data_IF_257402264839
#
_entry.id   IF_257402264839
#
_cell.length_a   1.000
_cell.length_b   1.000
_cell.length_c   1.000
_cell.angle_alpha   90.00
_cell.angle_beta   90.00
_cell.angle_gamma   90.00
#
_symmetry.space_group_name_H-M   'P 1'
#
loop_
_entity.id
_entity.type
_entity.pdbx_description
1 polymer ?
#
# COMPACT_ATOMS: atom_id res chain seq x y z
N UNK A 1 -11.75 9.42 3.85
CA UNK A 1 -11.19 10.16 4.61
C UNK A 1 -11.96 11.94 4.39
N UNK A 2 -11.88 12.67 5.42
CA UNK A 2 -12.35 13.85 5.39
C UNK A 2 -11.08 14.98 5.73
N UNK A 3 -10.63 16.13 5.00
CA UNK A 3 -9.63 16.61 5.38
C UNK A 3 -10.22 17.96 5.67
N UNK A 4 -11.05 18.31 4.60
CA UNK A 4 -11.93 19.85 5.03
C UNK A 4 -13.44 19.59 4.29
N UNK A 5 -14.26 19.75 5.41
CA UNK A 5 -15.93 20.56 5.40
C UNK A 5 -16.14 21.73 5.40
N UNK A 6 -16.43 22.11 4.38
CA UNK A 6 -17.23 23.36 4.32
C UNK A 6 -15.88 24.46 4.80
N UNK A 7 -16.08 25.14 5.99
CA UNK A 7 -14.98 25.85 5.79
C UNK A 7 -13.68 25.13 7.43
N UNK A 8 -14.47 23.97 7.84
CA UNK A 8 -14.16 23.00 8.74
C UNK A 8 -12.75 22.69 8.37
N UNK A 9 -11.17 22.62 8.98
CA UNK A 9 -9.82 22.14 8.24
C UNK A 9 -9.95 21.11 9.34
N UNK A 10 -9.65 19.90 8.72
CA UNK A 10 -9.50 18.52 9.90
C UNK A 10 -8.06 18.04 9.29
N UNK A 11 -7.31 18.65 8.55
CA UNK A 11 -6.23 18.02 8.15
C UNK A 11 -5.37 17.41 9.35
N UNK A 12 -5.26 18.43 10.54
CA UNK A 12 -5.01 18.31 11.60
C UNK A 12 -5.27 17.14 13.08
N UNK A 13 -6.87 17.30 12.61
CA UNK A 13 -7.39 16.05 13.51
C UNK A 13 -6.56 14.54 13.81
N UNK A 14 -7.22 14.00 14.71
CA UNK A 14 -7.22 12.41 14.58
C UNK A 14 -7.72 11.96 13.66
N UNK A 15 -7.03 10.31 13.03
CA UNK A 15 -8.08 9.51 12.41
C UNK A 15 -10.07 9.29 12.74
N UNK A 16 -9.80 9.18 14.05
CA UNK A 16 -10.70 8.71 15.00
C UNK A 16 -12.07 9.78 14.66
N UNK A 17 -11.70 11.22 15.05
CA UNK A 17 -12.21 12.19 14.49
C UNK A 17 -12.68 12.85 13.35
N UNK A 18 -11.84 12.40 12.47
CA UNK A 18 -12.19 12.39 10.83
C UNK A 18 -13.22 11.52 10.67
N UNK A 19 -12.96 10.63 10.96
CA UNK A 19 -14.22 9.07 11.12
C UNK A 19 -15.58 9.63 11.16
N UNK A 20 -15.68 9.64 12.59
CA UNK A 20 -17.41 10.22 13.42
C UNK A 20 -17.47 11.76 12.73
N UNK A 21 -16.42 12.35 12.35
CA UNK A 21 -17.62 13.50 11.67
C UNK A 21 -17.91 13.00 10.33
N UNK A 22 -16.88 12.24 9.42
CA UNK A 22 -17.81 11.78 8.14
C UNK A 22 -18.78 11.07 8.22
N UNK A 23 -19.02 10.14 9.27
CA UNK A 23 -20.22 9.45 9.73
C UNK A 23 -21.50 10.03 9.77
N UNK A 24 -20.72 11.17 10.74
CA UNK A 24 -22.09 12.51 11.20
C UNK A 24 -22.44 13.02 9.71
N UNK A 25 -21.54 13.20 9.17
CA UNK A 25 -22.07 14.44 8.07
C UNK A 25 -22.69 13.55 7.07
N UNK A 26 -22.53 12.04 6.53
CA UNK A 26 -23.07 11.50 6.05
C UNK A 26 -24.73 11.34 6.19
N UNK A 27 -24.48 10.97 7.65
CA UNK A 27 -25.99 11.00 7.89
C UNK A 27 -27.23 11.77 7.86
N UNK A 28 -26.59 13.09 7.35
CA UNK A 28 -27.35 14.54 7.09
C UNK A 28 -27.52 14.47 5.73
N UNK A 29 -26.96 13.78 4.96
CA UNK A 29 -26.90 13.90 3.40
C UNK A 29 -28.21 13.30 3.07
N UNK A 30 -29.08 13.54 2.02
CA UNK A 30 -30.31 13.09 1.03
C UNK A 30 -30.15 12.16 0.32
N UNK A 31 -30.78 10.93 0.39
CA UNK A 31 -30.54 10.03 0.03
C UNK A 31 -30.71 10.34 -1.60
N UNK A 32 -31.39 11.10 -1.95
CA UNK A 32 -31.45 11.47 -3.61
C UNK A 32 -30.51 13.12 -3.85
N UNK A 33 -29.06 12.07 -4.56
CA UNK A 33 -28.49 13.52 -4.73
C UNK A 33 -28.96 14.37 -5.84
N UNK A 34 -28.25 15.59 -5.79
CA UNK A 34 -28.79 16.41 -7.27
C UNK A 34 -29.05 15.93 -8.17
N UNK A 35 -29.63 16.62 -9.19
CA UNK A 35 -29.67 16.08 -10.57
C UNK A 35 -28.59 15.47 -11.56
N UNK A 36 -27.02 16.34 -10.74
CA UNK A 36 -25.70 16.57 -11.22
C UNK A 36 -25.08 16.45 -10.54
N UNK A 37 -25.08 15.97 -9.19
CA UNK A 37 -23.91 15.08 -8.35
C UNK A 37 -23.77 13.95 -8.30
N UNK A 38 -22.78 12.70 -8.22
CA UNK A 38 -23.04 11.10 -8.21
C UNK A 38 -22.83 11.04 -6.92
N UNK A 39 -23.87 10.03 -6.66
CA UNK A 39 -23.83 9.25 -4.78
C UNK A 39 -23.00 9.00 -4.30
N UNK A 40 -22.50 9.92 -3.22
CA UNK A 40 -21.57 9.62 -2.14
C UNK A 40 -22.15 8.57 -1.34
N UNK A 41 -21.23 7.28 -0.93
CA UNK A 41 -20.97 6.14 -0.22
C UNK A 41 -20.10 6.35 0.61
N UNK A 42 -20.98 5.64 2.06
CA UNK A 42 -19.75 5.87 3.16
C UNK A 42 -19.11 4.75 3.12
N UNK A 43 -17.86 4.38 3.06
CA UNK A 43 -17.25 3.52 3.33
C UNK A 43 -16.88 3.03 4.86
N UNK A 44 -17.86 1.97 5.62
CA UNK A 44 -17.71 1.77 7.14
C UNK A 44 -16.33 1.70 7.94
N UNK A 45 -16.41 2.40 8.77
CA UNK A 45 -15.22 2.27 9.49
C UNK A 45 -15.59 1.67 10.77
N UNK A 46 -14.66 0.68 11.26
CA UNK A 46 -15.27 0.10 12.85
C UNK A 46 -14.42 -0.17 13.43
N UNK A 47 -13.73 -0.17 14.87
CA UNK A 47 -12.96 -0.69 16.15
C UNK A 47 -12.50 -2.11 15.42
N UNK A 48 -11.51 -2.14 15.54
CA UNK A 48 -10.80 -3.13 15.32
C UNK A 48 -10.77 -4.28 16.74
N UNK A 49 -12.22 -4.79 16.78
CA UNK A 49 -12.47 -6.63 17.30
C UNK A 49 -12.32 -7.33 16.24
N UNK A 50 -12.40 -9.08 16.82
CA UNK A 50 -12.84 -9.95 16.16
C UNK A 50 -13.81 -9.78 15.21
N UNK A 51 -15.17 -9.25 16.06
CA UNK A 51 -16.36 -9.12 15.13
C UNK A 51 -16.73 -7.96 14.08
N UNK A 52 -16.24 -7.01 14.49
CA UNK A 52 -15.59 -5.97 13.25
C UNK A 52 -14.72 -6.48 12.22
N UNK A 53 -13.93 -7.17 12.71
CA UNK A 53 -12.71 -7.56 11.48
C UNK A 53 -13.57 -8.74 10.51
N UNK A 54 -14.37 -9.38 11.32
CA UNK A 54 -14.63 -10.66 10.69
C UNK A 54 -16.22 -10.00 10.06
N UNK A 55 -17.01 -9.50 10.31
CA UNK A 55 -17.70 -8.37 9.86
C UNK A 55 -17.31 -7.55 8.46
N UNK A 56 -16.32 -7.08 8.37
CA UNK A 56 -15.52 -6.12 6.74
C UNK A 56 -15.02 -7.13 5.96
N UNK A 57 -14.34 -8.59 6.99
CA UNK A 57 -13.90 -9.48 5.74
C UNK A 57 -15.00 -10.31 4.84
N UNK A 58 -16.12 -10.63 5.81
CA UNK A 58 -17.04 -11.78 5.34
C UNK A 58 -18.45 -10.36 4.44
N UNK A 59 -18.78 -9.98 5.02
CA UNK A 59 -19.64 -8.98 4.41
C UNK A 59 -19.71 -8.58 3.39
N UNK A 60 -20.95 -8.73 1.91
CA UNK A 60 -20.75 -7.96 1.39
C UNK A 60 -21.51 -6.26 1.01
N UNK A 61 -20.97 -5.71 0.99
CA UNK A 61 -20.87 -3.61 1.21
C UNK A 61 -21.55 -3.50 -0.15
N UNK A 62 -22.21 -4.10 -0.97
CA UNK A 62 -22.62 -3.70 -2.09
C UNK A 62 -21.27 -3.28 -3.44
N UNK A 63 -20.00 -3.71 -3.17
CA UNK A 63 -19.08 -3.13 -4.04
C UNK A 63 -17.70 -4.17 -3.75
N UNK A 64 -17.30 -4.59 -4.80
CA UNK A 64 -15.73 -5.30 -4.84
C UNK A 64 -15.10 -4.84 -3.76
N UNK A 65 -14.33 -5.31 -2.66
CA UNK A 65 -13.20 -4.87 -1.72
C UNK A 65 -12.29 -5.42 -2.51
N UNK A 66 -11.34 -3.98 -2.13
CA UNK A 66 -9.84 -4.27 -2.73
C UNK A 66 -8.69 -4.60 -1.25
N UNK A 67 -9.14 -4.17 0.15
CA UNK A 67 -8.31 -4.51 1.06
C UNK A 67 -9.36 -4.11 2.13
N UNK A 68 -8.16 -3.92 3.19
CA UNK A 68 -8.74 -3.42 4.68
C UNK A 68 -7.55 -2.78 5.02
N UNK A 69 -8.35 -0.96 5.19
CA UNK A 69 -7.01 -0.12 5.54
C UNK A 69 -7.69 -0.26 7.17
N UNK A 70 -6.12 -0.40 7.79
CA UNK A 70 -6.40 -0.29 9.18
C UNK A 70 -5.39 1.67 9.36
N UNK A 71 -6.36 1.91 10.49
CA UNK A 71 -5.94 3.68 10.58
C UNK A 71 -5.16 3.30 12.50
N UNK A 72 -4.32 3.94 12.63
CA UNK A 72 -4.17 4.66 13.97
C UNK A 72 -5.39 5.19 14.49
N UNK A 73 -5.67 5.26 15.55
CA UNK A 73 -6.96 6.49 15.78
C UNK A 73 -6.78 7.68 16.25
N UNK A 74 -5.41 7.91 16.72
CA UNK A 74 -4.80 9.10 17.03
C UNK A 74 -3.92 9.65 15.52
N UNK A 75 -4.01 8.80 14.55
CA UNK A 75 -3.16 9.50 13.52
C UNK A 75 -3.52 10.75 12.66
N UNK A 76 -2.51 10.87 12.71
CA UNK A 76 -2.81 12.32 11.70
C UNK A 76 -2.68 12.53 10.17
N UNK A 77 -3.62 12.84 9.36
CA UNK A 77 -3.39 13.31 7.98
C UNK A 77 -2.05 13.99 7.70
N UNK A 78 -0.88 12.95 6.78
CA UNK A 78 0.45 13.71 6.29
C UNK A 78 0.61 13.75 5.24
N UNK A 79 1.10 14.58 4.49
CA UNK A 79 0.76 14.67 3.17
C UNK A 79 2.32 14.70 2.92
N UNK A 80 3.25 14.97 3.80
CA UNK A 80 4.86 15.27 3.16
C UNK A 80 5.40 13.99 3.12
N UNK A 81 5.07 12.88 3.48
CA UNK A 81 5.37 11.81 3.55
C UNK A 81 4.67 11.05 2.73
N UNK A 82 5.39 9.89 1.55
CA UNK A 82 4.46 8.82 0.82
C UNK A 82 4.18 7.51 1.93
N UNK A 83 4.51 7.19 2.93
CA UNK A 83 4.26 6.03 3.64
C UNK A 83 3.92 6.60 5.56
N UNK A 84 3.44 6.19 5.95
CA UNK A 84 2.83 6.29 7.50
C UNK A 84 3.07 5.26 8.09
N UNK A 85 3.63 4.98 9.45
CA UNK A 85 3.63 3.52 10.22
C UNK A 85 2.03 3.73 10.64
N UNK A 86 1.54 4.41 10.85
CA UNK A 86 -0.05 4.89 11.55
C UNK A 86 -1.13 4.72 10.33
N UNK A 87 -0.35 3.91 9.39
CA UNK A 87 -1.99 3.54 8.26
C UNK A 87 -1.44 2.15 7.51
N UNK A 88 -2.08 1.22 7.59
CA UNK A 88 -1.87 -0.14 6.88
C UNK A 88 -2.63 -0.46 5.87
N UNK A 89 -2.57 -0.47 4.47
CA UNK A 89 -3.69 -0.99 3.41
C UNK A 89 -3.06 -3.05 3.63
N UNK A 90 -4.02 -3.80 4.35
CA UNK A 90 -3.84 -5.00 3.89
C UNK A 90 -4.94 -5.58 2.94
N UNK A 91 -4.67 -6.67 2.42
CA UNK A 91 -5.14 -7.68 1.41
C UNK A 91 -5.02 -9.07 1.16
N UNK A 92 -5.78 -10.09 0.96
CA UNK A 92 -5.72 -11.35 0.18
C UNK A 92 -6.37 -11.73 -0.61
N UNK A 93 -6.46 -13.00 -1.14
CA UNK A 93 -6.98 -13.93 -2.22
C UNK A 93 -8.60 -13.21 -2.01
N UNK A 94 -9.12 -13.56 -1.21
CA UNK A 94 -10.64 -13.17 -1.07
C UNK A 94 -11.00 -11.80 -1.13
N UNK A 95 -10.60 -10.65 -0.18
CA UNK A 95 -10.76 -9.83 -0.16
C UNK A 95 -10.28 -8.78 -1.46
N UNK A 96 -9.30 -9.48 -2.66
CA UNK A 96 -8.57 -8.50 -3.60
C UNK A 96 -9.34 -9.17 -4.60
N UNK A 97 -9.51 -9.06 -5.30
CA UNK A 97 -9.57 -9.75 -7.00
C UNK A 97 -7.60 -9.24 -7.29
N UNK A 98 -6.70 -8.31 -7.02
CA UNK A 98 -5.46 -7.90 -7.16
C UNK A 98 -4.69 -8.10 -6.23
N UNK A 99 -4.43 -9.28 -5.53
CA UNK A 99 -3.53 -9.58 -4.52
C UNK A 99 -2.62 -9.53 -5.08
N UNK A 100 -1.80 -9.70 -6.16
CA UNK A 100 -0.55 -9.54 -6.82
C UNK A 100 -0.66 -9.06 -8.06
N UNK A 101 0.21 -7.94 -8.19
CA UNK A 101 -0.21 -7.14 -9.54
C UNK A 101 0.15 -7.86 -10.16
N UNK A 102 -0.65 -7.42 -11.44
CA UNK A 102 -1.24 -8.38 -12.69
C UNK A 102 -1.39 -7.31 -13.89
N UNK A 103 -0.35 -7.49 -15.16
CA UNK A 103 -0.40 -6.43 -16.13
C UNK A 103 -1.88 -6.47 -16.86
N UNK A 104 -2.56 -7.66 -16.58
CA UNK A 104 -3.98 -7.28 -17.50
C UNK A 104 -5.01 -6.79 -16.57
N UNK A 105 -6.16 -6.30 -16.49
CA UNK A 105 -7.45 -5.88 -16.39
C UNK A 105 -8.16 -7.12 -15.61
N UNK A 106 -8.18 -8.35 -16.37
CA UNK A 106 -8.76 -9.44 -15.90
C UNK A 106 -7.82 -10.15 -14.79
N UNK A 107 -6.95 -9.91 -14.14
CA UNK A 107 -5.84 -10.80 -12.98
C UNK A 107 -5.96 -12.20 -13.66
N UNK A 108 -6.00 -12.78 -14.93
CA UNK A 108 -5.42 -14.15 -15.27
C UNK A 108 -4.17 -14.04 -15.49
N UNK A 109 -3.38 -13.58 -15.99
CA UNK A 109 -2.23 -13.88 -16.48
C UNK A 109 -0.98 -13.31 -15.13
N UNK A 110 -0.47 -13.75 -14.72
CA UNK A 110 0.25 -13.61 -13.32
C UNK A 110 1.79 -13.34 -14.24
N UNK A 111 2.25 -12.30 -14.14
CA UNK A 111 4.21 -12.13 -14.69
C UNK A 111 4.65 -13.21 -14.08
N UNK A 112 5.82 -13.71 -14.46
CA UNK A 112 6.70 -14.79 -13.65
C UNK A 112 7.39 -14.32 -12.72
N UNK A 113 8.02 -12.56 -13.01
CA UNK A 113 9.01 -11.88 -12.11
C UNK A 113 7.88 -10.99 -11.81
N UNK A 114 8.40 -10.59 -10.41
CA UNK A 114 8.01 -9.09 -9.84
C UNK A 114 8.10 -7.66 -9.73
N UNK A 115 7.41 -6.68 -10.54
CA UNK A 115 7.60 -5.78 -11.12
C UNK A 115 8.01 -4.63 -9.73
N UNK A 116 8.65 -3.63 -9.67
CA UNK A 116 8.82 -2.96 -8.61
C UNK A 116 9.26 -1.70 -9.13
N UNK A 117 8.35 -0.17 -8.58
CA UNK A 117 9.04 0.86 -9.12
C UNK A 117 10.18 1.54 -7.52
N UNK A 118 11.18 1.70 -7.79
CA UNK A 118 12.35 2.20 -6.94
C UNK A 118 12.62 3.32 -6.97
N UNK A 119 13.38 4.35 -6.44
CA UNK A 119 13.68 5.69 -6.52
C UNK A 119 15.74 5.52 -7.09
N UNK A 120 15.94 5.91 -7.53
CA UNK A 120 17.47 5.71 -8.00
C UNK A 120 18.16 7.23 -7.02
N UNK A 121 19.10 6.36 -7.01
CA UNK A 121 19.77 7.36 -5.92
C UNK A 121 21.29 7.58 -6.42
N UNK A 122 22.53 8.02 -6.21
CA UNK A 122 23.58 8.68 -6.86
C UNK A 122 24.53 7.30 -6.86
N UNK A 123 24.96 7.22 -7.68
CA UNK A 123 25.46 5.64 -7.93
C UNK A 123 24.87 4.55 -8.68
N UNK A 124 23.74 4.94 -9.18
CA UNK A 124 22.60 3.64 -9.41
C UNK A 124 21.86 3.13 -8.00
N UNK A 125 21.91 3.65 -6.83
CA UNK A 125 21.66 2.83 -5.72
C UNK A 125 19.81 2.85 -5.82
N UNK A 126 19.07 1.80 -5.40
CA UNK A 126 17.73 2.11 -5.32
C UNK A 126 17.18 2.32 -3.88
N UNK A 127 16.29 2.86 -3.80
CA UNK A 127 15.50 3.20 -2.84
C UNK A 127 13.85 3.36 -2.37
N UNK A 128 13.19 2.30 -1.44
CA UNK A 128 12.05 2.82 -1.36
C UNK A 128 11.69 3.57 -0.88
N UNK A 129 10.11 3.80 -1.04
CA UNK A 129 9.44 5.28 -0.08
C UNK A 129 9.66 5.49 0.96
N UNK A 130 9.77 4.05 2.17
CA UNK A 130 10.14 4.21 3.32
C UNK A 130 11.79 4.66 3.47
N UNK A 131 12.56 4.77 2.21
CA UNK A 131 13.86 5.61 2.37
C UNK A 131 14.39 4.21 2.62
N UNK A 132 14.18 3.25 2.42
CA UNK A 132 15.05 1.92 2.66
C UNK A 132 16.26 1.94 1.11
N UNK A 133 17.91 1.06 1.33
CA UNK A 133 18.14 0.77 0.32
C UNK A 133 18.12 -0.24 0.05
N UNK A 134 17.08 -0.71 -1.02
CA UNK A 134 17.38 -2.41 -1.61
C UNK A 134 18.12 -2.65 -2.14
N UNK A 135 18.66 -1.89 -3.47
CA UNK A 135 19.85 -2.25 -4.18
C UNK A 135 20.55 -1.74 -5.37
N UNK A 136 21.53 -2.21 -6.24
CA UNK A 136 21.80 -1.12 -6.81
C UNK A 136 21.96 -1.68 -8.57
N UNK A 137 21.92 -0.68 -9.41
CA UNK A 137 22.09 -0.89 -10.82
C UNK A 137 23.36 -1.70 -11.02
N UNK A 138 23.99 -1.73 -12.03
CA UNK A 138 24.40 -2.31 -12.39
C UNK A 138 24.99 -1.38 -13.38
N UNK A 139 26.44 -1.39 -13.93
CA UNK A 139 26.75 -0.41 -14.89
C UNK A 139 26.04 -0.45 -16.24
N UNK A 140 25.75 -1.32 -16.83
CA UNK A 140 24.98 -1.77 -17.60
C UNK A 140 23.24 -1.63 -18.00
N UNK A 141 22.79 -1.90 -16.86
CA UNK A 141 21.29 -1.40 -16.38
C UNK A 141 21.42 0.36 -16.03
N UNK A 142 22.73 0.55 -15.27
CA UNK A 142 22.55 2.26 -15.19
C UNK A 142 22.86 3.23 -16.66
N UNK A 143 23.39 2.39 -17.60
CA UNK A 143 23.70 2.87 -18.64
C UNK A 143 22.05 3.09 -19.85
N UNK A 144 21.31 1.97 -19.20
CA UNK A 144 20.14 1.79 -20.08
C UNK A 144 18.59 3.07 -19.29
N UNK A 145 19.22 3.70 -17.97
CA UNK A 145 18.32 4.62 -17.37
C UNK A 145 18.96 5.87 -17.57
N UNK A 146 20.03 5.52 -18.23
CA UNK A 146 21.13 7.09 -18.45
C UNK A 146 20.18 7.81 -19.18
N UNK A 147 19.39 9.32 -19.12
CA UNK A 147 19.17 10.00 -20.63
C UNK A 147 19.97 11.19 -20.56
N UNK A 148 20.39 11.22 -21.75
CA UNK A 148 21.31 12.47 -22.21
C UNK A 148 22.60 12.75 -20.85
N UNK A 149 23.45 11.29 -20.75
CA UNK A 149 24.37 12.05 -20.16
C UNK A 149 24.51 12.37 -18.52
N UNK A 150 23.45 12.43 -17.68
CA UNK A 150 22.92 12.80 -16.74
C UNK A 150 22.85 11.78 -16.18
N UNK A 151 23.32 11.40 -14.77
CA UNK A 151 22.62 10.35 -14.03
C UNK A 151 21.17 10.66 -13.18
N UNK A 152 20.73 9.47 -13.59
CA UNK A 152 19.24 9.51 -13.36
C UNK A 152 18.56 9.93 -11.53
N UNK A 153 19.28 10.65 -10.97
CA UNK A 153 19.20 10.74 -9.49
C UNK A 153 17.86 11.20 -10.02
N UNK A 154 17.53 10.43 -8.80
CA UNK A 154 16.15 10.94 -7.98
C UNK A 154 14.53 10.48 -9.26
N UNK A 155 15.05 10.41 -10.01
CA UNK A 155 14.09 9.36 -11.00
C UNK A 155 13.54 8.16 -10.10
N UNK A 156 11.89 7.83 -10.40
CA UNK A 156 11.70 6.64 -10.30
C UNK A 156 12.11 5.84 -11.68
N UNK A 157 12.37 4.14 -11.22
CA UNK A 157 13.14 3.36 -12.50
C UNK A 157 11.66 2.18 -12.33
N UNK A 158 11.69 1.32 -12.91
CA UNK A 158 10.41 -0.12 -12.84
C UNK A 158 11.78 -1.01 -13.40
N UNK A 159 11.89 -1.72 -12.13
CA UNK A 159 12.60 -3.20 -12.65
C UNK A 159 11.91 -4.00 -11.89
N UNK A 160 12.20 -5.69 -12.82
CA UNK A 160 11.84 -6.72 -12.17
C UNK A 160 12.29 -7.45 -11.43
N UNK A 161 12.17 -7.58 -10.32
CA UNK A 161 12.80 -8.45 -9.21
C UNK A 161 13.11 -9.83 -9.63
N UNK A 162 14.22 -10.52 -9.44
CA UNK A 162 15.23 -11.43 -9.80
C UNK A 162 14.36 -12.31 -8.17
N UNK A 163 15.12 -11.58 -7.48
CA UNK A 163 14.86 -11.94 -5.80
C UNK A 163 14.50 -10.96 -5.13
N UNK A 164 13.77 -11.27 -3.90
CA UNK A 164 13.72 -9.77 -2.43
C UNK A 164 14.44 -11.19 -1.35
N UNK A 165 15.50 -10.91 -0.66
CA UNK A 165 15.73 -10.90 0.23
C UNK A 165 14.71 -10.24 1.34
N UNK A 166 14.00 -10.73 2.21
CA UNK A 166 13.10 -9.82 3.26
C UNK A 166 13.38 -9.59 4.07
N UNK A 167 14.48 -10.39 4.66
CA UNK A 167 15.72 -9.79 6.11
C UNK A 167 16.59 -9.18 6.24
N UNK A 168 17.49 -9.60 4.84
CA UNK A 168 18.56 -8.09 4.51
C UNK A 168 17.53 -6.82 4.23
N UNK A 169 16.14 -6.94 3.61
CA UNK A 169 15.88 -6.11 2.89
C UNK A 169 16.44 -5.51 1.58
N UNK A 170 16.31 -6.85 0.86
CA UNK A 170 17.81 -6.42 -0.28
C UNK A 170 16.67 -6.57 -1.82
N UNK A 171 16.42 -6.48 -2.75
CA UNK A 171 16.17 -6.58 -4.61
C UNK A 171 17.40 -6.85 -5.07
N UNK A 172 17.19 -8.09 -5.68
CA UNK A 172 18.04 -8.47 -6.72
C UNK A 172 17.34 -7.71 -8.40
N UNK A 173 17.98 -6.98 -9.24
CA UNK A 173 17.59 -6.44 -10.42
C UNK A 173 18.07 -7.48 -11.30
N UNK A 174 16.54 -8.29 -12.01
CA UNK A 174 16.71 -8.97 -13.04
C UNK A 174 16.62 -8.03 -14.52
N UNK A 175 16.33 -7.53 -14.30
CA UNK A 175 15.80 -6.51 -15.68
C UNK A 175 15.50 -5.10 -15.12
N UNK A 176 15.76 -4.36 -15.90
CA UNK A 176 14.96 -2.77 -16.06
C UNK A 176 14.08 -2.35 -17.16
N UNK A 177 13.15 -2.12 -16.80
CA UNK A 177 11.62 -1.66 -17.99
C UNK A 177 11.67 -0.63 -17.68
N UNK A 178 12.43 0.46 -17.41
CA UNK A 178 12.91 1.99 -17.81
C UNK A 178 12.36 3.06 -16.67
N UNK A 179 12.55 3.99 -16.72
CA UNK A 179 12.39 5.89 -15.88
C UNK A 179 10.67 5.86 -16.07
N UNK A 180 10.30 5.84 -14.91
CA UNK A 180 8.84 5.94 -14.74
C UNK A 180 8.62 7.24 -14.43
N UNK A 181 7.64 8.58 -15.38
CA UNK A 181 7.15 9.77 -15.61
C UNK A 181 6.48 9.86 -14.47
N UNK A 182 6.89 11.24 -13.77
CA UNK A 182 6.13 11.69 -13.03
C UNK A 182 4.77 12.11 -12.85
N UNK A 183 3.74 12.14 -14.33
CA UNK A 183 2.92 11.72 -14.16
C UNK A 183 2.00 10.80 -14.38
N UNK A 184 2.24 9.68 -14.23
CA UNK A 184 2.15 7.86 -13.97
C UNK A 184 2.13 7.60 -12.39
N UNK A 185 3.33 8.31 -11.73
CA UNK A 185 3.58 7.79 -10.29
C UNK A 185 4.27 8.91 -9.89
N UNK A 186 4.32 9.17 -8.47
CA UNK A 186 5.12 10.33 -7.42
C UNK A 186 5.89 9.77 -6.91
N UNK A 187 5.74 8.21 -6.31
CA UNK A 187 6.54 7.42 -5.32
C UNK A 187 7.16 6.58 -5.80
N UNK A 188 7.71 6.23 -4.88
CA UNK A 188 8.37 4.59 -5.48
C UNK A 188 7.49 3.61 -4.42
N UNK A 189 7.53 2.31 -4.69
CA UNK A 189 7.26 1.55 -3.77
C UNK A 189 7.79 1.51 -2.20
N UNK A 190 6.86 1.06 -1.11
CA UNK A 190 7.28 1.38 -0.11
C UNK A 190 8.10 -0.19 -0.01
N UNK A 191 8.68 -0.59 0.96
CA UNK A 191 9.26 -2.15 1.16
C UNK A 191 8.27 -2.91 1.80
N UNK A 192 7.22 -2.42 2.89
CA UNK A 192 5.53 -3.38 2.76
C UNK A 192 5.30 -3.78 1.73
N UNK A 193 5.02 -3.14 0.59
CA UNK A 193 4.40 -3.51 -0.58
C UNK A 193 5.38 -4.40 -1.33
N UNK A 194 6.68 -4.18 -1.64
CA UNK A 194 7.56 -5.06 -2.08
C UNK A 194 7.72 -6.49 -1.39
N UNK A 195 8.06 -6.32 -0.27
CA UNK A 195 7.58 -8.12 0.66
C UNK A 195 6.67 -8.34 1.18
N UNK A 196 5.27 -7.59 0.52
CA UNK A 196 4.09 -8.25 0.64
C UNK A 196 3.74 -9.23 -0.37
N UNK A 197 3.86 -8.11 -2.14
CA UNK A 197 4.40 -8.89 -3.13
C UNK A 197 5.14 -10.39 -3.27
N UNK A 198 6.28 -10.17 -3.01
CA UNK A 198 7.14 -11.15 -2.76
C UNK A 198 6.55 -12.18 -2.19
N UNK A 199 6.33 -11.82 -0.91
CA UNK A 199 5.59 -13.42 0.05
C UNK A 199 4.25 -13.75 -0.36
N UNK A 200 3.22 -12.88 -1.25
CA UNK A 200 2.18 -13.68 -1.79
C UNK A 200 2.27 -14.41 -2.86
N UNK A 201 3.28 -14.47 -4.02
CA UNK A 201 3.95 -14.94 -4.95
C UNK A 201 4.73 -16.30 -4.73
N UNK A 202 5.38 -16.09 -2.96
CA UNK A 202 6.00 -17.23 -3.12
C UNK A 202 4.84 -18.13 -1.94
N UNK A 203 3.86 -17.68 -1.91
CA UNK A 203 2.56 -18.34 -1.13
C UNK A 203 2.81 -18.24 0.74
N UNK A 204 4.13 -17.40 0.92
CA UNK A 204 4.18 -17.51 2.14
C UNK A 204 3.45 -16.46 3.07
N UNK A 205 2.28 -16.66 3.28
CA UNK A 205 0.83 -15.80 3.59
C UNK A 205 0.78 -16.03 4.59
N UNK A 206 1.14 -17.12 5.84
CA UNK A 206 0.93 -17.76 6.76
C UNK A 206 0.80 -16.61 7.63
N UNK A 207 1.59 -16.22 7.86
CA UNK A 207 1.72 -14.69 9.03
C UNK A 207 1.26 -13.28 8.52
N UNK A 208 0.42 -13.42 7.55
CA UNK A 208 -0.38 -12.34 6.97
C UNK A 208 -1.69 -12.61 6.37
N UNK A 209 -2.08 -13.73 6.71
CA UNK A 209 -3.35 -14.73 6.64
C UNK A 209 -4.32 -13.65 6.95
N UNK A 210 -6.03 -13.72 6.91
CA UNK A 210 -7.23 -13.45 7.95
C UNK A 210 -6.87 -13.98 9.41
N UNK A 211 -6.64 -14.96 9.38
CA UNK A 211 -6.11 -15.80 10.68
C UNK A 211 -5.14 -15.41 11.43
N UNK A 212 -4.45 -14.49 11.26
CA UNK A 212 -2.89 -14.17 11.33
C UNK A 212 -3.56 -12.53 11.78
N UNK A 213 -4.59 -12.05 11.66
CA UNK A 213 -5.11 -10.20 11.67
C UNK A 213 -5.88 -10.84 13.02
N UNK A 214 -6.34 -11.75 12.85
CA UNK A 214 -7.78 -12.24 13.90
C UNK A 214 -7.31 -12.77 15.11
N UNK A 215 -5.92 -13.23 15.02
CA UNK A 215 -5.09 -13.24 16.26
C UNK A 215 -4.21 -12.41 17.25
N UNK A 216 -3.93 -11.49 16.18
CA UNK A 216 -3.67 -10.24 16.56
C UNK A 216 -4.43 -9.18 17.23
N UNK A 217 -6.20 -9.21 16.88
CA UNK A 217 -7.18 -8.24 17.15
C UNK A 217 -7.54 -9.14 18.45
N UNK A 218 -7.60 -9.80 18.67
CA UNK A 218 -7.87 -10.94 20.00
C UNK A 218 -6.43 -10.51 21.33
N UNK A 219 -5.35 -9.94 20.68
CA UNK A 219 -4.12 -10.19 21.69
C UNK A 219 -3.52 -10.63 21.85
N UNK A 220 -3.49 -11.83 20.94
CA UNK A 220 -2.34 -13.06 20.77
C UNK A 220 -1.59 -13.42 19.74
N UNK A 221 -1.19 -11.76 19.74
CA UNK A 221 0.36 -11.84 18.70
C UNK A 221 1.27 -13.01 19.20
N UNK A 222 1.93 -13.44 18.25
CA UNK A 222 2.85 -14.18 18.12
C UNK A 222 4.38 -13.37 18.32
N UNK A 223 5.14 -13.73 19.30
CA UNK A 223 6.07 -13.13 19.65
C UNK A 223 6.66 -12.25 18.61
N UNK A 224 7.37 -11.10 18.37
CA UNK A 224 7.86 -10.62 17.26
C UNK A 224 9.15 -11.94 17.50
N UNK A 225 9.62 -12.27 16.12
CA UNK A 225 10.88 -12.94 15.46
C UNK A 225 11.86 -12.35 15.79
N UNK A 226 12.47 -12.07 16.83
CA UNK A 226 13.21 -11.60 17.73
C UNK A 226 13.54 -11.26 19.00
N UNK A 227 12.76 -11.99 19.44
CA UNK A 227 12.17 -12.03 21.19
C UNK A 227 12.61 -13.73 21.53
N UNK A 228 13.68 -14.21 20.54
CA UNK A 228 14.28 -16.18 21.51
C UNK A 228 15.40 -15.50 21.30
N UNK A 229 16.03 -14.96 22.99
CA UNK A 229 16.80 -14.46 23.33
C UNK A 229 17.35 -16.45 23.53
#
# INVERSE_FOLDING_TARGET
>A
DVLVWGDTDLAASDAECRMFWLESRFSEIPDKPSRRARALQLIPAQPVTPEGLSRLYHTDLGYVKDGLLFLHREGHYYVGEPVTPLALMWRDRQVSRWSVDTPDVEAQMLPERQAVVLEIRGGGRLRTADRVLVGQLNEEQLAEVNVAGKEPKGKLVRVEAADVDLAARKVAVAKVRGVVGAKSRCYADSWGRVAFQHMQRQNLTQSMSFQALMRTAIGDAAPAAGEAK
#
